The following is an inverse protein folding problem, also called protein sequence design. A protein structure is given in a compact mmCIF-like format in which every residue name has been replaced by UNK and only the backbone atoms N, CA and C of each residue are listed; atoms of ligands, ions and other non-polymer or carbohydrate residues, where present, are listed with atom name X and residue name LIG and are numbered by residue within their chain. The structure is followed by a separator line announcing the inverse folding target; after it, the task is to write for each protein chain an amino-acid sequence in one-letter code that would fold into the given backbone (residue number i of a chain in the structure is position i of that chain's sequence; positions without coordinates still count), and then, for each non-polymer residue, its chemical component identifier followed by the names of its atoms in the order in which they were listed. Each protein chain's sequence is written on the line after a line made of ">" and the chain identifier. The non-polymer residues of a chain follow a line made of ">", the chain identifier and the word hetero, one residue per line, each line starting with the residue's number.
data_IF_917233092666
#
_entry.id   IF_917233092666
#
_cell.length_a   1.000
_cell.length_b   1.000
_cell.length_c   1.000
_cell.angle_alpha   90.00
_cell.angle_beta   90.00
_cell.angle_gamma   90.00
#
_symmetry.space_group_name_H-M   'P 1'
#
loop_
_entity.id
_entity.type
_entity.pdbx_description
1 polymer ?
#
# COMPACT_ATOMS: atom_id res chain seq x y z
N UNK A 1 11.45 7.68 -12.60
CA UNK A 1 10.55 6.97 -13.20
C UNK A 1 9.47 7.39 -12.06
N UNK A 2 10.38 7.55 -10.71
CA UNK A 2 9.08 7.86 -9.18
C UNK A 2 7.99 8.62 -10.34
N UNK A 3 8.10 9.33 -10.88
CA UNK A 3 6.83 10.42 -11.20
C UNK A 3 5.83 9.49 -12.02
N UNK A 4 6.19 8.35 -12.23
CA UNK A 4 5.18 7.46 -13.05
C UNK A 4 4.35 7.39 -11.83
N UNK A 5 5.16 6.69 -11.50
CA UNK A 5 4.42 6.07 -10.12
C UNK A 5 3.91 6.85 -9.13
N UNK A 6 3.81 7.97 -8.97
CA UNK A 6 2.94 8.93 -8.46
C UNK A 6 1.93 9.50 -8.76
N UNK A 7 1.58 9.00 -10.43
CA UNK A 7 0.58 9.63 -11.21
C UNK A 7 -0.83 8.01 -10.83
N UNK A 8 -0.05 6.90 -10.70
CA UNK A 8 -0.79 5.72 -10.07
C UNK A 8 -0.27 5.39 -8.50
N UNK A 9 -0.20 5.95 -7.99
CA UNK A 9 -0.14 5.55 -6.61
C UNK A 9 -1.32 5.01 -5.45
N UNK A 10 -1.20 3.54 -5.07
CA UNK A 10 -2.18 2.96 -4.68
C UNK A 10 -2.52 3.56 -3.67
N UNK A 11 -2.23 4.27 -2.70
CA UNK A 11 -2.77 4.92 -1.63
C UNK A 11 -3.00 6.14 -1.46
N UNK A 12 -3.64 7.04 -1.03
CA UNK A 12 -4.46 8.14 -1.08
C UNK A 12 -2.56 9.33 -0.41
N UNK A 13 -2.11 8.81 0.18
CA UNK A 13 -1.02 9.91 0.73
C UNK A 13 0.25 9.54 0.47
N UNK A 14 0.79 9.80 -0.88
CA UNK A 14 2.40 9.79 -0.80
C UNK A 14 2.42 11.08 0.08
N UNK A 15 4.14 11.18 0.75
CA UNK A 15 4.74 12.02 0.84
C UNK A 15 5.28 12.91 0.18
N UNK A 16 5.04 14.32 0.19
CA UNK A 16 5.50 15.36 -0.76
C UNK A 16 6.38 16.24 0.42
N UNK A 17 7.68 16.52 -0.26
CA UNK A 17 8.24 18.05 0.66
C UNK A 17 8.50 19.17 0.15
N UNK A 18 8.89 20.58 0.34
CA UNK A 18 9.01 21.78 -0.93
C UNK A 18 9.95 21.34 -1.54
N UNK A 19 10.92 20.58 -1.41
CA UNK A 19 12.10 20.03 -2.00
C UNK A 19 12.19 19.00 -2.99
N UNK A 20 10.81 18.88 -3.40
CA UNK A 20 10.45 18.32 -4.54
C UNK A 20 9.99 18.84 -5.65
N UNK A 21 9.47 20.22 -5.38
CA UNK A 21 9.38 21.18 -6.06
C UNK A 21 10.76 21.83 -7.37
N UNK A 22 10.33 22.54 -8.27
CA UNK A 22 11.68 22.85 -9.19
C UNK A 22 11.73 24.10 -8.57
N UNK A 23 12.81 24.24 -8.23
CA UNK A 23 13.98 24.98 -7.31
C UNK A 23 13.46 25.32 -6.05
N UNK A 24 12.91 24.47 -5.73
CA UNK A 24 12.01 24.38 -4.45
C UNK A 24 11.13 25.60 -4.21
N UNK A 25 10.37 26.37 -5.41
CA UNK A 25 9.33 27.17 -5.65
C UNK A 25 8.05 26.54 -5.36
N UNK A 26 7.65 26.37 -4.36
CA UNK A 26 5.95 25.65 -4.30
C UNK A 26 5.01 26.66 -4.92
N UNK A 27 5.17 27.59 -5.57
CA UNK A 27 4.14 28.68 -6.29
C UNK A 27 3.69 27.85 -8.17
N UNK A 28 4.63 26.92 -7.88
CA UNK A 28 4.89 26.29 -9.15
C UNK A 28 4.48 24.73 -8.91
N UNK A 29 3.15 24.50 -8.81
CA UNK A 29 2.52 23.07 -8.71
C UNK A 29 3.44 21.99 -9.25
N UNK A 30 3.75 20.87 -8.62
CA UNK A 30 3.68 19.70 -9.42
C UNK A 30 3.18 19.23 -10.50
N UNK A 31 2.82 19.24 -11.88
CA UNK A 31 2.27 18.46 -12.26
C UNK A 31 3.00 17.21 -13.38
N UNK A 32 2.09 16.30 -13.25
CA UNK A 32 2.70 14.69 -13.98
C UNK A 32 1.51 14.15 -14.90
N UNK A 33 1.70 14.22 -16.39
CA UNK A 33 0.72 13.75 -17.00
C UNK A 33 1.56 12.29 -17.97
N UNK A 34 0.50 11.14 -17.43
CA UNK A 34 0.63 9.88 -18.43
C UNK A 34 -0.72 9.71 -18.94
N UNK A 35 -0.10 9.13 -19.71
CA UNK A 35 -1.20 8.29 -21.18
C UNK A 35 -1.13 7.15 -20.98
N UNK A 36 -2.04 5.86 -20.68
CA UNK A 36 -2.05 4.64 -20.48
C UNK A 36 -3.14 4.19 -22.21
N UNK A 37 -2.56 3.07 -22.23
CA UNK A 37 -3.46 2.27 -22.82
C UNK A 37 -3.36 0.83 -22.71
N UNK A 38 -4.00 0.15 -23.39
CA UNK A 38 -4.45 -1.47 -22.47
C UNK A 38 -5.28 -1.45 -21.84
N UNK A 39 -6.61 -0.60 -21.65
CA UNK A 39 -7.27 0.18 -20.63
C UNK A 39 -8.24 -0.94 -20.17
N UNK A 40 -8.59 -1.61 -18.54
CA UNK A 40 -9.63 -1.94 -18.27
C UNK A 40 -11.10 -1.76 -18.85
N UNK A 41 -11.59 -2.71 -19.40
CA UNK A 41 -13.08 -2.73 -19.74
C UNK A 41 -13.89 -1.45 -18.96
N UNK A 42 -13.81 -1.70 -17.79
CA UNK A 42 -14.78 -0.78 -16.87
C UNK A 42 -14.25 0.67 -17.23
N UNK A 43 -13.14 1.38 -17.59
CA UNK A 43 -12.80 2.41 -17.69
C UNK A 43 -13.46 3.18 -19.12
N UNK A 44 -13.52 2.17 -20.00
CA UNK A 44 -14.28 2.26 -21.59
C UNK A 44 -15.62 2.81 -21.38
N UNK A 45 -16.12 2.40 -19.88
CA UNK A 45 -17.75 2.48 -19.79
C UNK A 45 -17.93 4.50 -19.76
N UNK A 46 -18.90 4.77 -20.50
CA UNK A 46 -19.25 5.86 -20.81
C UNK A 46 -19.52 7.02 -19.61
N UNK A 47 -20.13 5.62 -18.43
CA UNK A 47 -20.71 6.16 -17.21
C UNK A 47 -19.59 6.44 -16.42
N UNK A 48 -17.92 6.39 -17.19
CA UNK A 48 -16.97 6.58 -16.50
C UNK A 48 -15.85 7.10 -16.68
N UNK A 49 -15.16 6.80 -17.53
CA UNK A 49 -14.14 7.52 -17.92
C UNK A 49 -14.18 7.65 -19.96
N UNK A 50 -15.21 6.68 -20.22
CA UNK A 50 -15.93 7.13 -21.32
C UNK A 50 -15.78 8.36 -22.53
N UNK A 51 -16.30 9.27 -21.83
CA UNK A 51 -15.84 10.36 -22.24
C UNK A 51 -14.50 11.36 -22.62
N UNK A 52 -13.86 10.52 -21.58
CA UNK A 52 -12.32 10.98 -21.84
C UNK A 52 -11.20 9.89 -22.37
N UNK A 53 -11.40 9.24 -23.31
CA UNK A 53 -11.01 8.54 -24.09
C UNK A 53 -10.70 9.28 -25.27
N UNK A 54 -9.25 9.08 -25.51
CA UNK A 54 -8.35 9.30 -26.83
C UNK A 54 -7.80 8.12 -27.53
N UNK A 55 -7.39 8.88 -28.85
CA UNK A 55 -6.80 8.14 -29.12
C UNK A 55 -5.66 7.59 -29.97
N UNK A 56 -4.65 6.58 -29.54
CA UNK A 56 -3.08 6.77 -29.78
C UNK A 56 -2.90 5.60 -31.63
N UNK A 57 -2.24 6.68 -31.95
CA UNK A 57 -2.20 5.83 -33.03
C UNK A 57 -0.37 5.95 -32.66
N UNK A 58 -0.24 4.13 -32.60
CA UNK A 58 1.44 3.29 -32.50
C UNK A 58 2.40 3.80 -33.46
N UNK A 59 1.92 3.98 -34.72
CA UNK A 59 2.78 3.84 -35.91
C UNK A 59 3.24 5.55 -36.12
N UNK A 60 2.38 6.52 -35.51
CA UNK A 60 2.84 8.24 -36.09
C UNK A 60 3.20 8.39 -34.56
N UNK A 61 3.18 7.85 -33.58
CA UNK A 61 3.51 7.63 -31.99
C UNK A 61 2.67 8.91 -31.51
N UNK A 62 1.53 9.18 -32.12
CA UNK A 62 0.48 10.43 -31.88
C UNK A 62 -0.68 10.25 -31.23
N UNK A 63 -0.45 11.25 -30.11
CA UNK A 63 -2.17 11.52 -29.78
C UNK A 63 -2.92 12.18 -30.13
N UNK A 64 -4.29 11.44 -30.33
CA UNK A 64 -5.63 12.25 -30.96
C UNK A 64 -6.65 12.45 -30.40
N UNK A 65 -7.41 13.81 -29.72
CA UNK A 65 -9.00 14.14 -29.19
C UNK A 65 -9.92 12.74 -29.39
N UNK A 66 -10.09 12.37 -30.66
CA UNK A 66 -10.92 11.35 -30.87
C UNK A 66 -10.48 9.76 -31.12
N UNK A 67 -11.33 9.03 -30.56
CA UNK A 67 -11.00 7.67 -30.95
C UNK A 67 -11.58 7.41 -31.82
N UNK A 68 -10.59 6.49 -32.76
CA UNK A 68 -11.46 5.74 -34.37
C UNK A 68 -11.03 4.98 -34.17
N UNK A 69 -11.56 3.60 -34.93
CA UNK A 69 -11.58 2.47 -34.91
C UNK A 69 -9.98 1.81 -35.42
N UNK A 70 -9.20 2.82 -35.67
CA UNK A 70 -8.15 2.24 -36.00
C UNK A 70 -7.01 2.61 -34.92
N UNK A 71 -7.33 3.48 -33.99
CA UNK A 71 -6.06 4.01 -32.94
C UNK A 71 -6.77 3.21 -31.67
N UNK A 72 -5.59 3.44 -30.57
CA UNK A 72 -6.07 2.38 -29.62
C UNK A 72 -6.42 3.11 -28.45
N UNK A 73 -7.66 3.10 -27.74
CA UNK A 73 -8.44 4.00 -26.77
C UNK A 73 -7.29 4.08 -25.49
N UNK A 74 -6.84 4.92 -25.70
CA UNK A 74 -6.00 5.74 -24.03
C UNK A 74 -6.86 6.79 -23.11
N UNK A 75 -6.33 6.58 -21.83
CA UNK A 75 -6.89 7.57 -20.73
C UNK A 75 -5.29 8.55 -20.27
N UNK A 76 -5.69 9.81 -20.31
CA UNK A 76 -4.59 10.79 -19.67
C UNK A 76 -4.93 10.65 -18.01
N UNK A 77 -3.71 10.14 -17.43
CA UNK A 77 -4.06 10.80 -16.30
C UNK A 77 -3.00 11.54 -15.47
N UNK A 78 -3.53 12.77 -14.61
CA UNK A 78 -3.13 14.09 -14.04
C UNK A 78 -2.60 13.78 -12.61
N UNK A 79 -1.37 13.65 -11.89
CA UNK A 79 -1.53 13.95 -10.82
C UNK A 79 -1.07 15.27 -10.68
N UNK A 80 -1.33 16.54 -10.11
CA UNK A 80 -1.67 17.83 -9.45
C UNK A 80 -0.77 17.72 -7.65
N UNK A 81 0.01 18.27 -7.62
CA UNK A 81 0.45 18.69 -5.81
C UNK A 81 0.57 20.06 -5.69
N UNK A 82 -0.19 20.83 -5.15
CA UNK A 82 -0.02 22.16 -4.71
C UNK A 82 1.21 22.32 -3.85
N UNK A 83 0.76 24.10 -3.40
CA UNK A 83 1.78 24.05 -2.42
C UNK A 83 1.08 23.75 -0.48
N UNK A 84 -0.27 23.34 -0.69
CA UNK A 84 -0.77 22.74 0.39
C UNK A 84 0.14 21.22 0.51
N UNK A 85 0.99 20.60 -0.38
CA UNK A 85 1.59 19.36 -0.76
C UNK A 85 0.28 18.18 -1.01
N UNK A 86 -0.81 18.28 -1.10
CA UNK A 86 -1.50 17.24 -1.23
C UNK A 86 -1.96 17.15 -2.39
N UNK A 87 -1.74 15.57 -2.60
CA UNK A 87 -1.61 15.27 -3.93
C UNK A 87 -3.39 14.89 -4.77
N UNK A 88 -3.68 15.39 -5.93
CA UNK A 88 -4.92 15.30 -6.96
C UNK A 88 -5.12 14.75 -7.88
N UNK A 89 -5.52 13.49 -8.40
CA UNK A 89 -5.48 12.69 -9.43
C UNK A 89 -6.74 12.69 -9.93
N UNK A 90 -6.54 13.40 -11.30
CA UNK A 90 -7.96 13.52 -12.49
C UNK A 90 -7.02 12.75 -13.47
N UNK A 91 -8.64 11.99 -14.18
CA UNK A 91 -8.43 11.56 -15.76
C UNK A 91 -8.57 12.91 -16.22
N UNK A 92 -7.74 13.55 -17.36
CA UNK A 92 -8.10 14.67 -18.33
C UNK A 92 -8.10 13.97 -19.66
N UNK A 93 -8.69 15.12 -20.22
CA UNK A 93 -8.44 15.16 -22.22
C UNK A 93 -8.45 16.55 -22.57
N UNK A 94 -7.89 16.81 -23.81
CA UNK A 94 -8.02 18.35 -24.18
C UNK A 94 -9.42 19.17 -24.34
N UNK A 95 -10.58 18.28 -24.59
CA UNK A 95 -11.96 18.43 -24.06
C UNK A 95 -12.37 19.18 -23.02
N UNK A 96 -11.65 18.36 -22.19
CA UNK A 96 -12.30 18.76 -20.85
C UNK A 96 -10.89 18.45 -19.66
N UNK A 97 -10.04 19.85 -19.98
CA UNK A 97 -8.94 20.07 -18.84
C UNK A 97 -9.15 20.11 -17.45
N UNK A 98 -10.20 20.44 -16.57
CA UNK A 98 -10.75 20.27 -15.61
C UNK A 98 -10.35 18.84 -15.08
N UNK A 99 -10.97 17.93 -15.63
CA UNK A 99 -10.95 16.35 -15.69
C UNK A 99 -12.03 15.79 -14.77
N UNK A 100 -12.18 14.50 -14.12
CA UNK A 100 -12.54 13.49 -13.74
C UNK A 100 -11.48 13.37 -12.60
N UNK A 101 -12.24 13.24 -10.96
CA UNK A 101 -11.37 12.39 -9.99
C UNK A 101 -11.23 10.68 -10.48
N UNK A 102 -9.64 10.48 -10.45
CA UNK A 102 -9.21 9.33 -10.81
C UNK A 102 -9.09 8.48 -8.98
N UNK A 103 -9.73 7.81 -8.69
CA UNK A 103 -10.19 6.92 -6.98
C UNK A 103 -9.38 6.16 -7.04
N UNK A 104 -8.96 5.82 -5.85
CA UNK A 104 -8.11 5.27 -5.13
C UNK A 104 -8.16 3.55 -5.48
N UNK A 105 -9.36 3.12 -5.80
CA UNK A 105 -9.75 2.25 -6.31
C UNK A 105 -10.05 1.94 -7.98
N UNK A 106 -9.21 2.77 -8.33
CA UNK A 106 -9.46 2.68 -9.83
C UNK A 106 -8.09 2.80 -10.14
N UNK A 107 -7.43 3.72 -9.57
CA UNK A 107 -5.37 3.45 -9.33
C UNK A 107 -5.30 2.49 -9.35
N UNK A 108 -5.36 1.42 -8.38
CA UNK A 108 -5.34 0.19 -7.81
C UNK A 108 -5.65 -0.78 -9.02
N UNK A 109 -6.40 -0.53 -10.19
CA UNK A 109 -6.84 -1.26 -11.34
C UNK A 109 -5.51 -1.23 -12.34
N UNK A 110 -5.03 0.14 -12.23
CA UNK A 110 -3.70 0.03 -13.24
C UNK A 110 -2.64 -0.32 -12.32
N UNK A 111 -2.25 -1.57 -12.79
CA UNK A 111 -0.72 -1.95 -12.18
C UNK A 111 0.31 -1.50 -12.72
N UNK A 112 0.72 -0.62 -12.27
CA UNK A 112 2.22 0.29 -12.20
C UNK A 112 3.07 -0.30 -10.78
N UNK A 113 3.62 -1.22 -11.72
CA UNK A 113 4.60 -2.22 -10.54
C UNK A 113 6.24 -1.95 -10.41
N UNK A 114 6.15 -1.21 -9.89
CA UNK A 114 7.84 -0.79 -9.97
C UNK A 114 8.70 -1.51 -9.82
N UNK A 115 9.12 -2.27 -10.35
CA UNK A 115 10.18 -3.08 -9.92
C UNK A 115 11.70 -1.95 -9.98
N UNK A 116 11.68 -1.59 -8.75
CA UNK A 116 12.50 -0.93 -7.65
C UNK A 116 12.66 -0.70 -6.45
N UNK A 117 13.93 0.08 -5.70
CA UNK A 117 14.35 -0.61 -4.57
C UNK A 117 13.40 -0.25 -3.54
N UNK A 118 12.37 0.04 -3.69
CA UNK A 118 10.64 -0.43 -2.27
C UNK A 118 10.60 -0.83 -3.06
N UNK A 119 10.73 -2.49 -3.84
CA UNK A 119 9.82 -3.30 -3.88
C UNK A 119 10.03 -4.72 -2.78
N UNK A 120 10.75 -4.37 -1.57
CA UNK A 120 10.57 -5.61 -0.73
C UNK A 120 8.90 -6.11 -0.37
N UNK A 121 8.13 -4.59 -0.45
CA UNK A 121 6.63 -4.86 0.35
C UNK A 121 5.87 -5.91 -0.75
N UNK A 122 6.53 -5.77 -1.92
CA UNK A 122 5.73 -6.93 -2.98
C UNK A 122 6.00 -8.29 -2.60
N UNK A 123 6.54 -8.62 -2.24
CA UNK A 123 7.45 -9.80 -1.34
C UNK A 123 7.10 -10.54 0.02
N UNK A 124 5.30 -9.25 0.30
CA UNK A 124 4.81 -9.58 1.33
C UNK A 124 2.97 -9.81 0.99
N UNK A 125 2.45 -10.45 1.99
CA UNK A 125 0.65 -10.38 1.81
C UNK A 125 0.27 -9.31 2.24
N UNK A 126 0.85 -7.55 2.05
CA UNK A 126 0.34 -6.65 2.54
C UNK A 126 -0.77 -6.31 1.12
N UNK A 127 -2.01 -5.13 1.83
CA UNK A 127 -2.70 -4.65 0.69
C UNK A 127 -2.20 -4.36 -0.83
N UNK A 128 -2.82 -4.83 -1.24
CA UNK A 128 -2.07 -3.79 -2.79
C UNK A 128 -1.26 -4.49 -3.53
N UNK A 129 -0.63 -5.70 -2.82
CA UNK A 129 0.87 -6.42 -3.06
C UNK A 129 0.21 -7.21 -4.47
N UNK A 130 1.67 -7.74 -5.67
CA UNK A 130 1.26 -8.64 -6.26
C UNK A 130 0.77 -10.06 -5.80
N UNK A 131 1.71 -10.48 -4.49
CA UNK A 131 1.30 -11.88 -3.65
C UNK A 131 0.00 -11.68 -3.23
N UNK A 132 -0.17 -10.38 -2.84
CA UNK A 132 -2.01 -10.23 -2.28
C UNK A 132 -3.09 -10.55 -3.27
N UNK A 133 -2.48 -10.15 -4.68
CA UNK A 133 -3.30 -10.32 -5.81
C UNK A 133 -3.55 -11.69 -6.25
N UNK A 134 -2.16 -12.32 -6.08
CA UNK A 134 -1.98 -13.97 -6.78
C UNK A 134 -3.21 -14.90 -5.55
N UNK A 135 -3.54 -14.46 -4.38
CA UNK A 135 -4.39 -14.82 -3.16
C UNK A 135 -5.69 -14.82 -3.23
N UNK A 136 -6.23 -15.65 -3.54
CA UNK A 136 -7.89 -16.06 -3.55
C UNK A 136 -8.38 -15.82 -1.86
N UNK A 137 -9.02 -15.02 -1.73
CA UNK A 137 -10.61 -15.16 -0.40
C UNK A 137 -10.01 -15.69 0.94
N UNK A 138 -8.48 -16.14 1.28
CA UNK A 138 -8.21 -16.46 2.61
C UNK A 138 -7.99 -14.82 3.33
N UNK A 139 -8.68 -14.42 4.55
CA UNK A 139 -8.83 -13.58 5.52
C UNK A 139 -7.40 -13.97 6.68
N UNK A 140 -6.17 -13.51 5.83
CA UNK A 140 -5.15 -13.63 6.36
C UNK A 140 -4.95 -12.53 7.97
N UNK A 141 -6.05 -12.09 8.36
CA UNK A 141 -5.89 -11.09 9.56
C UNK A 141 -7.02 -11.98 10.51
N UNK A 142 -7.61 -13.29 9.99
CA UNK A 142 -7.94 -14.44 11.20
C UNK A 142 -6.87 -14.82 11.53
N UNK A 143 -6.05 -15.55 9.89
CA UNK A 143 -4.59 -16.37 10.49
C UNK A 143 -4.03 -16.04 11.87
N UNK A 144 -3.72 -14.61 11.58
CA UNK A 144 -2.85 -14.00 11.86
C UNK A 144 -3.40 -13.62 13.40
N UNK A 145 -4.45 -13.43 13.98
CA UNK A 145 -5.10 -12.79 15.08
C UNK A 145 -5.11 -14.45 15.89
N UNK A 146 -5.36 -15.63 14.99
CA UNK A 146 -4.92 -17.00 15.88
C UNK A 146 -3.75 -17.12 16.35
N UNK A 147 -2.95 -16.86 15.45
CA UNK A 147 -1.23 -16.94 15.88
C UNK A 147 -0.64 -16.52 16.68
N UNK A 148 -1.56 -14.65 17.24
CA UNK A 148 -1.42 -14.14 18.59
C UNK A 148 -1.87 -14.75 19.79
N UNK A 149 -3.18 -15.01 19.39
CA UNK A 149 -3.39 -15.80 20.48
C UNK A 149 -2.67 -17.45 20.85
N UNK A 150 -2.51 -18.13 20.18
CA UNK A 150 -1.41 -19.32 19.99
C UNK A 150 -0.05 -18.78 21.06
N UNK A 151 0.55 -17.97 20.38
CA UNK A 151 2.03 -17.05 21.04
C UNK A 151 1.04 -16.98 22.63
N UNK A 152 0.25 -16.29 22.80
CA UNK A 152 -0.43 -15.98 24.06
C UNK A 152 -0.29 -16.89 24.86
N UNK A 153 -1.04 -18.35 23.94
CA UNK A 153 -1.50 -19.73 24.93
C UNK A 153 0.22 -20.21 25.23
N UNK A 154 0.65 -20.27 24.41
CA UNK A 154 2.29 -20.77 24.61
C UNK A 154 3.41 -20.75 25.76
N UNK A 155 3.03 -19.14 26.06
CA UNK A 155 3.52 -18.30 27.07
C UNK A 155 2.92 -18.75 28.48
N UNK A 156 1.74 -19.15 28.15
CA UNK A 156 0.97 -19.33 29.74
C UNK A 156 1.44 -20.90 29.69
N UNK A 157 1.30 -21.97 28.67
CA UNK A 157 1.44 -23.58 28.97
C UNK A 157 2.90 -23.94 29.70
N UNK A 158 3.70 -22.63 30.10
CA UNK A 158 4.85 -22.62 31.13
C UNK A 158 5.47 -21.52 31.67
N UNK A 159 4.18 -20.92 32.21
CA UNK A 159 4.22 -19.82 32.76
C UNK A 159 5.31 -19.90 34.17
N UNK A 160 4.88 -20.74 35.29
CA UNK A 160 5.55 -21.21 35.85
C UNK A 160 7.28 -20.94 36.10
N UNK A 161 7.73 -21.19 34.75
CA UNK A 161 9.10 -20.96 34.36
C UNK A 161 9.09 -20.08 33.51
N UNK A 162 8.74 -19.35 32.24
CA UNK A 162 8.72 -18.59 32.09
C UNK A 162 8.34 -16.81 31.86
N UNK A 163 7.45 -17.21 32.86
CA UNK A 163 6.72 -15.50 33.45
C UNK A 163 6.89 -15.47 34.78
N UNK A 164 7.44 -16.15 35.54
CA UNK A 164 7.81 -16.14 37.48
C UNK A 164 8.07 -14.76 37.35
N UNK A 165 9.70 -14.27 36.64
CA UNK A 165 10.12 -13.23 37.47
C UNK A 165 9.32 -12.28 37.04
N UNK A 166 8.58 -12.15 35.98
CA UNK A 166 7.18 -11.14 35.55
C UNK A 166 6.42 -11.15 36.39
N UNK A 167 5.34 -12.00 36.92
CA UNK A 167 4.54 -12.12 37.67
C UNK A 167 4.77 -11.82 39.30
N UNK A 168 5.98 -12.41 39.59
CA UNK A 168 6.42 -11.98 41.13
C UNK A 168 6.64 -10.11 40.96
N UNK A 169 6.88 -9.52 39.75
CA UNK A 169 6.76 -7.58 39.52
C UNK A 169 5.36 -7.61 39.68
N UNK A 170 4.34 -8.07 39.06
CA UNK A 170 3.10 -7.95 38.90
C UNK A 170 2.37 -8.00 40.54
N UNK A 171 2.74 -8.62 41.26
CA UNK A 171 2.22 -9.02 42.18
C UNK A 171 2.51 -7.70 43.53
N UNK A 172 3.92 -7.27 43.58
CA UNK A 172 4.37 -5.98 43.55
C UNK A 172 4.02 -4.47 43.39
N UNK A 173 3.73 -4.60 42.34
CA UNK A 173 3.22 -3.60 41.48
C UNK A 173 1.30 -3.65 41.92
N UNK A 174 0.70 -4.59 42.28
CA UNK A 174 -0.34 -4.57 42.67
C UNK A 174 -0.53 -4.65 44.20
N UNK A 175 0.20 -4.94 45.24
CA UNK A 175 0.27 -4.57 46.44
C UNK A 175 0.53 -2.89 46.69
N UNK A 176 1.30 -2.33 45.80
CA UNK A 176 1.27 -0.94 45.93
C UNK A 176 0.32 -0.10 45.43
N UNK A 177 -0.25 -0.28 44.28
CA UNK A 177 -1.44 -0.32 43.96
C UNK A 177 -2.69 0.05 44.60
N UNK A 178 -2.70 -1.06 45.36
CA UNK A 178 -3.28 -0.87 46.37
C UNK A 178 -3.59 -0.01 47.73
N UNK A 179 -1.86 -0.15 48.12
CA UNK A 179 -1.90 0.97 49.66
C UNK A 179 -2.20 2.53 48.49
N UNK A 180 -1.95 2.94 47.43
CA UNK A 180 -2.19 3.74 46.72
C UNK A 180 -4.33 3.94 46.53
N UNK A 181 -4.79 3.15 46.66
CA UNK A 181 -6.28 3.43 46.75
C UNK A 181 -6.77 3.16 45.34
N UNK A 182 -6.26 2.45 44.50
CA UNK A 182 -6.39 1.97 43.22
C UNK A 182 -7.04 0.52 43.17
N UNK A 183 -7.80 0.30 42.55
CA UNK A 183 -9.30 -1.02 42.58
C UNK A 183 -8.58 -1.79 41.90
N UNK A 184 -8.37 -2.90 42.45
CA UNK A 184 -7.77 -4.21 41.97
C UNK A 184 -9.12 -5.40 42.15
N UNK A 185 -9.34 -5.52 40.51
CA UNK A 185 -10.61 -6.39 40.06
C UNK A 185 -10.09 -7.85 39.76
N UNK A 186 -9.03 -8.15 39.68
CA UNK A 186 -8.29 -9.81 39.41
C UNK A 186 -7.15 -9.49 40.14
N UNK A 187 -6.23 -10.57 39.77
CA UNK A 187 -4.17 -10.46 40.38
C UNK A 187 -3.98 -9.58 39.12
N UNK A 188 -3.00 -8.99 39.16
CA UNK A 188 -2.31 -8.36 38.48
C UNK A 188 -1.18 -9.62 37.90
N UNK A 189 -0.89 -9.77 36.68
CA UNK A 189 0.21 -10.85 35.85
C UNK A 189 0.38 -10.20 34.77
N UNK A 190 1.34 -10.93 34.17
CA UNK A 190 2.29 -10.29 33.26
C UNK A 190 1.80 -11.55 32.01
N UNK A 191 1.42 -10.42 30.72
CA UNK A 191 1.05 -11.12 29.89
C UNK A 191 1.20 -10.66 28.90
N UNK A 192 0.90 -11.40 27.09
CA UNK A 192 1.52 -10.93 26.15
C UNK A 192 0.24 -9.66 25.20
N UNK A 193 0.54 -8.77 25.50
CA UNK A 193 -0.40 -7.98 24.72
C UNK A 193 -0.61 -7.62 23.37
N UNK A 194 -1.63 -8.39 22.92
CA UNK A 194 -2.28 -8.26 21.14
C UNK A 194 -2.11 -7.22 20.55
N UNK A 195 -2.37 -5.45 21.28
CA UNK A 195 -2.79 -5.00 20.75
C UNK A 195 -1.37 -4.03 20.37
N UNK A 196 -0.34 -4.42 20.75
CA UNK A 196 1.41 -3.98 21.15
C UNK A 196 2.05 -5.20 20.10
N UNK A 197 1.68 -6.17 19.68
CA UNK A 197 2.36 -7.27 18.63
C UNK A 197 1.55 -6.57 17.15
N UNK A 198 2.27 -6.14 16.49
CA UNK A 198 2.03 -5.62 15.44
C UNK A 198 2.22 -6.71 13.99
N UNK A 199 1.41 -7.57 14.22
CA UNK A 199 1.45 -8.62 13.27
C UNK A 199 0.38 -8.22 11.86
N UNK A 200 0.05 -6.77 11.77
CA UNK A 200 -0.78 -5.95 10.77
C UNK A 200 -0.23 -6.57 9.76
N UNK A 201 -1.01 -7.11 8.37
CA UNK A 201 -0.57 -6.83 6.70
C UNK A 201 1.07 -6.25 6.24
N UNK A 202 1.69 -7.47 6.12
CA UNK A 202 3.66 -7.84 5.70
C UNK A 202 3.74 -7.82 6.80
N UNK A 203 3.17 -8.44 7.80
CA UNK A 203 4.25 -9.33 8.80
C UNK A 203 4.52 -10.68 7.81
N UNK A 204 3.54 -11.11 6.87
CA UNK A 204 3.86 -12.37 6.52
C UNK A 204 4.52 -12.54 5.52
N UNK A 205 5.51 -12.65 4.72
CA UNK A 205 6.63 -12.27 4.00
C UNK A 205 6.93 -13.62 3.47
N UNK A 206 7.00 -13.78 1.74
CA UNK A 206 7.86 -14.73 0.96
C UNK A 206 9.71 -15.26 1.68
N UNK A 207 9.18 -16.14 1.84
CA UNK A 207 10.55 -16.60 2.03
C UNK A 207 11.29 -17.99 1.37
N UNK A 208 12.34 -18.18 1.33
CA UNK A 208 13.14 -19.21 0.99
C UNK A 208 13.91 -19.79 2.12
N UNK A 209 13.27 -20.91 2.80
CA UNK A 209 13.93 -21.53 3.64
C UNK A 209 13.25 -20.55 5.29
N UNK A 210 13.81 -20.15 5.63
CA UNK A 210 14.20 -19.42 7.04
C UNK A 210 14.18 -18.01 6.47
N UNK A 211 14.93 -17.89 5.15
CA UNK A 211 15.00 -16.44 4.52
C UNK A 211 14.60 -15.51 3.98
N UNK A 212 13.99 -14.53 4.30
CA UNK A 212 13.14 -13.91 3.77
C UNK A 212 13.41 -13.06 2.36
N UNK A 213 12.44 -13.55 1.26
CA UNK A 213 13.00 -12.78 0.19
C UNK A 213 13.34 -11.60 -0.28
N UNK A 214 12.90 -10.78 0.69
CA UNK A 214 12.95 -8.74 0.34
C UNK A 214 14.39 -9.10 0.95
N UNK A 215 15.43 -9.94 1.60
CA UNK A 215 16.88 -10.15 1.61
C UNK A 215 17.68 -10.40 0.51
N UNK A 216 16.65 -10.72 -0.82
CA UNK A 216 17.84 -10.99 -1.86
C UNK A 216 18.70 -9.36 -2.41
N UNK A 217 19.47 -9.69 -3.20
CA UNK A 217 20.11 -8.48 -3.87
C UNK A 217 19.02 -7.93 -4.96
N UNK A 218 19.46 -6.59 -5.19
CA UNK A 218 18.26 -6.09 -5.93
C UNK A 218 18.00 -6.59 -7.07
N UNK A 219 19.24 -7.08 -8.03
CA UNK A 219 18.88 -7.90 -9.32
C UNK A 219 18.27 -9.17 -9.07
N UNK A 220 18.35 -9.98 -7.89
CA UNK A 220 17.56 -11.12 -7.75
C UNK A 220 16.26 -10.92 -7.28
N UNK A 221 15.98 -9.78 -6.76
CA UNK A 221 14.11 -9.34 -6.58
C UNK A 221 13.51 -8.66 -7.41
N UNK A 222 14.33 -8.28 -8.13
CA UNK A 222 13.71 -7.58 -9.57
C UNK A 222 13.26 -8.86 -10.68
N UNK A 223 14.16 -9.69 -10.64
CA UNK A 223 13.92 -11.13 -11.67
C UNK A 223 12.84 -11.66 -11.14
N UNK A 224 12.93 -11.86 -9.84
CA UNK A 224 11.76 -12.68 -8.98
C UNK A 224 10.48 -12.19 -9.56
N UNK A 225 10.22 -10.52 -9.51
CA UNK A 225 9.06 -10.06 -9.13
C UNK A 225 8.44 -9.31 -10.41
N UNK A 226 9.78 -9.32 -11.98
CA UNK A 226 9.14 -10.08 -12.99
C UNK A 226 8.14 -10.75 -13.54
N UNK A 227 8.14 -12.11 -12.68
CA UNK A 227 7.89 -13.20 -12.96
C UNK A 227 6.31 -13.85 -11.94
N UNK A 228 5.92 -12.83 -11.11
CA UNK A 228 4.56 -13.15 -10.08
C UNK A 228 3.98 -11.30 -10.71
#
# INVERSE_FOLDING_TARGET
>A
MEAIRYAFFPQWNPTFSDSDFYQCKVENSIVIEVTIGDLVEAFCSLNKYGNYLRGWDSAALKLTNESDDHLEDVLTVRLTVDKDLEPKWVVVCDRTPEGVPFKQGDRSKVSVELIGAYSERQLSWATGTALAKLTEAQSLNELLANASRTARSSLDANRPVSLKNFDAAAVKSQEIATLLGVPVKDVYKAHLDLTSINLKVGGLTLHDGDMPLRQLGLESRRMLLCGI
#
